data_IF_237090056053
#
_entry.id   IF_237090056053
#
_cell.length_a   1.000
_cell.length_b   1.000
_cell.length_c   1.000
_cell.angle_alpha   90.00
_cell.angle_beta   90.00
_cell.angle_gamma   90.00
#
_symmetry.space_group_name_H-M   'P 1'
#
loop_
_entity.id
_entity.type
_entity.pdbx_description
1 polymer ?
#
# COMPACT_ATOMS: atom_id res chain seq x y z
N UNK A 1 27.07 3.56 2.23
CA UNK A 1 27.82 4.66 2.19
C UNK A 1 27.10 5.69 2.78
N UNK A 2 27.61 6.88 3.05
CA UNK A 2 26.98 8.20 3.45
C UNK A 2 25.80 8.00 2.20
N UNK A 3 24.82 8.68 2.01
CA UNK A 3 24.08 9.59 0.84
C UNK A 3 22.88 8.09 0.01
N UNK A 4 23.38 6.83 0.93
CA UNK A 4 22.30 5.69 0.30
C UNK A 4 20.50 5.97 0.87
N UNK A 5 19.90 6.43 0.31
CA UNK A 5 18.52 6.09 0.56
C UNK A 5 18.59 4.50 1.26
N UNK A 6 17.65 4.29 2.13
CA UNK A 6 17.71 3.19 3.26
C UNK A 6 16.15 2.33 2.42
N UNK A 7 16.00 2.74 1.40
CA UNK A 7 14.65 2.31 0.39
C UNK A 7 14.95 2.46 -0.71
N UNK A 8 14.38 1.67 -1.99
CA UNK A 8 14.48 2.04 -3.33
C UNK A 8 13.61 3.20 -3.50
N UNK A 9 14.58 3.72 -4.68
CA UNK A 9 13.95 4.93 -5.33
C UNK A 9 13.79 3.90 -6.93
N UNK A 10 12.15 3.97 -7.45
CA UNK A 10 11.71 3.81 -8.54
C UNK A 10 11.43 5.17 -9.38
N UNK A 11 11.62 4.66 -11.09
CA UNK A 11 11.42 5.84 -11.97
C UNK A 11 10.60 5.02 -12.84
N UNK A 12 9.06 6.04 -13.09
CA UNK A 12 7.92 5.78 -13.83
C UNK A 12 7.82 6.44 -14.98
N UNK A 13 8.44 6.64 -15.85
CA UNK A 13 8.37 7.81 -17.00
C UNK A 13 7.13 7.20 -17.58
N UNK A 14 6.69 6.50 -17.78
CA UNK A 14 5.63 6.01 -19.02
C UNK A 14 4.21 6.27 -18.18
N UNK A 15 4.58 6.50 -16.39
CA UNK A 15 3.28 7.01 -15.79
C UNK A 15 2.46 6.11 -15.29
N UNK A 16 2.49 4.54 -15.63
CA UNK A 16 1.67 3.63 -15.43
C UNK A 16 1.43 3.33 -13.95
N UNK A 17 2.02 3.05 -13.26
CA UNK A 17 2.13 3.33 -11.84
C UNK A 17 1.07 4.35 -11.18
N UNK A 18 1.47 5.69 -11.51
CA UNK A 18 0.28 7.41 -11.33
C UNK A 18 -1.13 6.42 -11.49
N UNK A 19 -1.18 6.56 -12.79
CA UNK A 19 -2.67 6.12 -13.39
C UNK A 19 -3.06 4.65 -12.69
N UNK A 20 -1.98 3.46 -12.75
CA UNK A 20 -2.89 2.49 -11.64
C UNK A 20 -3.42 2.54 -10.40
N UNK A 21 -2.59 3.76 -9.47
CA UNK A 21 -3.10 3.81 -7.80
C UNK A 21 -4.31 4.99 -8.25
N UNK A 22 -4.31 5.90 -9.52
CA UNK A 22 -4.89 6.68 -9.48
C UNK A 22 -4.68 8.17 -8.89
N UNK A 23 -3.58 7.98 -8.93
CA UNK A 23 -2.45 9.28 -8.77
C UNK A 23 -2.03 10.00 -9.81
N UNK A 24 -3.06 10.58 -10.58
CA UNK A 24 -3.11 11.11 -11.70
C UNK A 24 -3.83 11.87 -12.20
N UNK A 25 -4.21 13.57 -12.33
CA UNK A 25 -4.86 14.24 -12.74
C UNK A 25 -4.83 14.32 -14.87
N UNK A 26 -6.53 13.45 -14.48
CA UNK A 26 -6.89 13.43 -15.85
C UNK A 26 -6.81 14.76 -17.05
N UNK A 27 -7.86 15.89 -16.21
CA UNK A 27 -7.63 16.93 -16.75
C UNK A 27 -6.27 17.90 -17.12
N UNK A 28 -5.70 17.35 -15.96
CA UNK A 28 -4.09 18.82 -16.17
C UNK A 28 -3.16 17.74 -16.76
N UNK A 29 -3.38 16.23 -17.18
CA UNK A 29 -2.60 15.46 -17.39
C UNK A 29 -0.61 15.65 -16.82
N UNK A 30 -0.82 15.32 -15.18
CA UNK A 30 -0.07 15.60 -14.09
C UNK A 30 -0.19 14.74 -12.82
N UNK A 31 1.44 13.97 -12.27
CA UNK A 31 0.87 13.12 -11.45
C UNK A 31 0.66 13.49 -10.39
N UNK A 32 -0.08 13.09 -9.37
CA UNK A 32 -0.42 13.56 -7.96
C UNK A 32 0.46 12.72 -6.72
N UNK A 33 0.29 13.36 -5.24
CA UNK A 33 1.26 12.62 -4.92
C UNK A 33 0.31 11.80 -3.73
N UNK A 34 0.68 10.45 -4.35
CA UNK A 34 -0.21 9.63 -3.17
C UNK A 34 0.98 8.73 -2.65
N UNK A 35 0.15 8.23 -0.99
CA UNK A 35 0.62 7.16 -0.47
C UNK A 35 -0.25 6.28 -0.28
N UNK A 36 0.22 5.18 -0.72
CA UNK A 36 -0.56 3.76 -0.39
C UNK A 36 0.05 3.04 0.66
N UNK A 37 -1.07 1.82 1.00
CA UNK A 37 -0.61 0.90 2.24
C UNK A 37 -1.18 -0.38 0.99
N UNK A 38 -0.19 -1.24 1.11
CA UNK A 38 -0.30 -2.56 0.23
C UNK A 38 -0.09 -3.41 0.94
N UNK A 39 -1.18 -4.62 1.16
CA UNK A 39 -0.25 -5.43 1.90
C UNK A 39 0.29 -7.07 1.77
N UNK A 40 0.52 -8.05 2.79
CA UNK A 40 1.21 -9.06 2.12
C UNK A 40 0.69 -10.10 0.94
N UNK A 41 -0.56 -9.91 0.97
CA UNK A 41 -1.55 -10.29 -0.26
C UNK A 41 -1.51 -9.63 -1.36
N UNK A 42 -1.10 -8.68 -1.96
CA UNK A 42 -1.46 -7.38 -2.88
C UNK A 42 -2.48 -6.61 -2.78
N UNK A 43 -3.06 -6.52 -1.58
CA UNK A 43 -4.38 -6.07 -1.46
C UNK A 43 -4.25 -4.24 -1.07
N UNK A 44 -4.92 -3.57 -1.56
CA UNK A 44 -4.84 -1.78 -1.33
C UNK A 44 -5.49 -1.87 -0.06
N UNK A 45 -4.89 -1.49 0.69
CA UNK A 45 -5.79 -1.37 2.78
C UNK A 45 -5.97 0.37 2.19
N UNK A 46 -5.43 1.36 2.37
CA UNK A 46 -5.19 2.54 2.30
C UNK A 46 -4.65 3.06 1.19
N UNK A 47 -5.33 4.47 0.95
CA UNK A 47 -4.68 5.38 -0.10
C UNK A 47 -4.50 7.02 0.38
N UNK A 48 -3.94 7.47 0.17
CA UNK A 48 -4.45 9.35 0.55
C UNK A 48 -3.71 9.12 -0.99
N UNK A 49 -4.83 10.47 -1.24
CA UNK A 49 -4.44 11.33 -3.09
C UNK A 49 -4.51 12.98 -2.39
N UNK A 50 -3.39 13.35 -3.41
CA UNK A 50 -3.54 15.16 -3.06
C UNK A 50 -2.59 15.83 -3.58
N UNK A 51 -2.85 16.83 -4.77
CA UNK A 51 -2.16 17.71 -5.31
C UNK A 51 -0.62 17.78 -4.31
N UNK A 52 -0.99 18.13 -2.83
CA UNK A 52 0.05 18.49 -2.08
C UNK A 52 1.02 16.94 -1.25
N UNK A 53 2.03 16.70 -1.20
CA UNK A 53 2.98 15.72 -0.75
C UNK A 53 2.20 14.95 0.86
N UNK A 54 1.42 14.06 1.37
CA UNK A 54 1.29 14.06 2.63
C UNK A 54 2.69 13.45 3.76
N UNK A 55 2.86 14.31 4.89
CA UNK A 55 3.61 14.80 5.88
C UNK A 55 3.45 13.55 7.28
N UNK A 56 2.57 13.90 7.17
CA UNK A 56 2.32 13.00 8.68
C UNK A 56 3.14 11.72 9.10
N UNK A 57 4.03 11.51 9.01
CA UNK A 57 4.86 9.70 8.67
C UNK A 57 4.16 9.35 10.04
N UNK A 58 4.17 9.50 11.12
CA UNK A 58 4.35 8.92 12.18
C UNK A 58 2.67 8.74 12.67
N UNK A 59 1.60 9.62 12.08
CA UNK A 59 -0.13 9.39 12.11
C UNK A 59 0.26 8.23 10.55
N UNK A 60 0.45 8.07 9.44
CA UNK A 60 0.91 7.18 8.47
C UNK A 60 0.92 5.95 8.97
N UNK A 61 2.48 5.47 10.04
CA UNK A 61 2.91 4.31 10.44
C UNK A 61 1.75 3.68 11.31
N UNK A 62 1.10 4.68 12.55
CA UNK A 62 0.10 3.87 13.48
C UNK A 62 -1.01 3.70 13.15
N UNK A 63 -1.57 4.48 11.79
CA UNK A 63 -2.63 3.92 11.13
C UNK A 63 -2.30 3.00 10.24
N UNK A 64 -1.51 2.47 9.70
CA UNK A 64 -0.95 1.27 9.00
C UNK A 64 -0.79 -0.01 9.57
N UNK A 65 -0.58 0.25 10.71
CA UNK A 65 0.05 -1.02 12.04
C UNK A 65 -1.59 -1.51 11.89
N UNK A 66 -2.55 -0.10 12.35
CA UNK A 66 -3.93 -0.48 12.68
C UNK A 66 -4.43 -1.37 11.91
N UNK A 67 -4.95 -0.87 10.56
CA UNK A 67 -4.70 -1.50 9.54
C UNK A 67 -5.13 -3.07 9.51
N UNK A 68 -3.07 -3.34 9.22
CA UNK A 68 -2.81 -4.52 9.37
C UNK A 68 -3.24 -5.60 9.85
N UNK A 69 -3.86 -5.14 11.67
CA UNK A 69 -4.43 -6.04 12.60
C UNK A 69 -5.94 -6.64 11.84
N UNK A 70 -6.69 -5.75 11.21
CA UNK A 70 -7.85 -7.02 10.31
C UNK A 70 -7.81 -7.78 9.43
N UNK A 71 -6.40 -7.85 9.25
CA UNK A 71 -6.45 -8.64 7.64
C UNK A 71 -4.91 -9.46 8.24
N UNK A 72 -5.31 -10.22 9.15
CA UNK A 72 -3.85 -11.50 9.66
C UNK A 72 -3.97 -12.12 8.81
N UNK A 73 -2.40 -11.98 7.75
CA UNK A 73 -1.82 -13.09 7.01
C UNK A 73 -2.42 -14.44 8.03
N UNK A 74 -2.90 -15.35 7.23
CA UNK A 74 -3.40 -16.54 7.67
C UNK A 74 -2.68 -16.90 7.30
N UNK A 75 -1.73 -17.55 8.12
CA UNK A 75 -0.25 -18.72 7.86
C UNK A 75 -1.01 -19.86 7.19
N UNK A 76 -1.19 -20.10 5.82
CA UNK A 76 -1.31 -21.18 5.59
C UNK A 76 -1.55 -22.60 6.22
N UNK A 77 -0.65 -22.88 7.20
CA UNK A 77 -0.23 -23.70 7.89
C UNK A 77 -1.28 -23.93 9.40
N UNK A 78 -1.44 -22.55 9.39
CA UNK A 78 -2.99 -21.67 10.79
C UNK A 78 -4.26 -22.42 10.33
N UNK A 79 -4.55 -22.31 8.95
CA UNK A 79 -5.56 -23.05 8.31
C UNK A 79 -6.20 -23.93 8.71
N UNK A 80 -6.75 -24.46 9.88
CA UNK A 80 -7.09 -25.63 10.39
C UNK A 80 -7.64 -26.67 9.77
N UNK A 81 -7.53 -27.98 10.23
CA UNK A 81 -7.76 -29.25 9.21
C UNK A 81 -9.51 -28.63 9.68
N UNK A 82 -10.21 -28.58 8.10
CA UNK A 82 -11.51 -28.78 8.08
C UNK A 82 -11.94 -30.09 8.33
N UNK A 83 -12.34 -30.21 9.73
CA UNK A 83 -12.74 -31.30 10.72
C UNK A 83 -13.69 -32.07 10.14
N UNK A 84 -13.52 -33.18 9.63
CA UNK A 84 -14.58 -34.49 9.32
C UNK A 84 -15.57 -34.17 10.03
N UNK A 85 -16.93 -33.89 8.82
CA UNK A 85 -17.95 -34.66 9.38
C UNK A 85 -18.84 -33.69 10.23
N UNK A 86 -20.11 -33.50 9.52
CA UNK A 86 -21.26 -33.44 9.86
C UNK A 86 -22.47 -34.34 8.79
N UNK A 87 -23.34 -35.43 9.31
CA UNK A 87 -23.76 -36.65 7.99
C UNK A 87 -24.31 -35.57 7.45
#
# INVERSE_FOLDING_TARGET
TPGKMPFPLLSDQARVSFKTYRCHDDFEDLPLHGLVLVDARGKLRWIDISYEPFMDADFALKEFQRLLQFHPVVDPKMALPVSAGIP
#
